data_IF_492325110347
#
_entry.id   IF_492325110347
#
_cell.length_a   1.000
_cell.length_b   1.000
_cell.length_c   1.000
_cell.angle_alpha   90.00
_cell.angle_beta   90.00
_cell.angle_gamma   90.00
#
_symmetry.space_group_name_H-M   'P 1'
#
loop_
_entity.id
_entity.type
_entity.pdbx_description
1 polymer ?
#
# COMPACT_ATOMS: atom_id res chain seq x y z
N UNK A 1 17.37 14.42 -7.02
CA UNK A 1 16.51 14.62 -8.04
C UNK A 1 15.74 15.77 -7.71
N UNK A 2 15.35 16.73 -8.03
CA UNK A 2 14.63 18.02 -8.26
C UNK A 2 13.58 17.49 -8.22
N UNK A 3 12.26 18.45 -6.96
CA UNK A 3 10.71 18.14 -6.79
C UNK A 3 10.12 18.28 -7.91
N UNK A 4 10.67 19.34 -8.58
CA UNK A 4 9.67 19.77 -9.91
C UNK A 4 9.82 18.52 -11.13
N UNK A 5 10.69 17.77 -11.06
CA UNK A 5 10.95 16.69 -11.99
C UNK A 5 9.53 15.97 -11.13
N UNK A 6 10.34 15.16 -10.01
CA UNK A 6 8.94 14.13 -9.63
C UNK A 6 7.62 14.54 -9.59
N UNK A 7 7.30 15.61 -9.55
CA UNK A 7 5.61 16.48 -9.61
C UNK A 7 5.68 16.15 -11.43
N UNK A 8 6.23 16.19 -12.14
CA UNK A 8 6.11 16.07 -13.57
C UNK A 8 5.71 14.82 -14.20
N UNK A 9 7.15 14.08 -13.21
CA UNK A 9 6.19 12.54 -13.65
C UNK A 9 5.16 12.16 -13.14
N UNK A 10 4.98 12.65 -12.13
CA UNK A 10 3.60 11.99 -11.80
C UNK A 10 2.19 12.21 -12.16
N UNK A 11 2.40 14.10 -12.74
CA UNK A 11 1.21 14.33 -13.32
C UNK A 11 1.29 13.90 -15.37
N UNK A 12 2.68 12.88 -15.40
CA UNK A 12 2.61 12.78 -17.37
C UNK A 12 2.38 10.96 -16.93
N UNK A 13 2.37 10.55 -15.59
CA UNK A 13 2.06 9.15 -15.46
C UNK A 13 2.81 8.30 -15.72
N UNK A 14 4.26 8.37 -15.84
CA UNK A 14 5.05 7.81 -16.00
C UNK A 14 5.82 7.33 -17.55
N UNK A 15 5.12 8.48 -18.03
CA UNK A 15 5.00 7.72 -20.26
C UNK A 15 6.75 8.13 -20.48
N UNK A 16 7.42 8.79 -19.76
CA UNK A 16 8.95 9.04 -19.86
C UNK A 16 9.81 7.62 -19.52
N UNK A 17 9.02 6.62 -18.73
CA UNK A 17 9.43 5.35 -18.14
C UNK A 17 8.90 4.50 -18.86
N UNK A 18 9.60 3.73 -20.28
CA UNK A 18 8.46 2.29 -20.83
C UNK A 18 8.37 1.28 -19.48
N UNK A 19 9.10 0.83 -19.19
CA UNK A 19 8.80 -0.37 -17.75
C UNK A 19 8.03 0.19 -17.09
N UNK A 20 8.14 1.49 -16.08
CA UNK A 20 7.02 2.03 -15.26
C UNK A 20 5.81 2.28 -15.83
N UNK A 21 5.59 2.53 -16.92
CA UNK A 21 4.52 2.88 -17.66
C UNK A 21 3.54 2.04 -18.01
N UNK A 22 4.19 0.74 -18.08
CA UNK A 22 3.21 -0.59 -18.76
C UNK A 22 2.97 -0.57 -16.84
N UNK A 23 3.62 -0.61 -16.12
CA UNK A 23 3.45 -0.82 -14.42
C UNK A 23 1.83 -0.45 -13.77
N UNK A 24 1.98 1.12 -14.57
CA UNK A 24 0.99 2.62 -14.25
C UNK A 24 0.18 2.11 -14.72
N UNK A 25 -0.16 1.59 -16.22
CA UNK A 25 -0.95 1.06 -17.31
C UNK A 25 -2.13 -0.07 -16.55
N UNK A 26 -1.52 -0.97 -15.81
CA UNK A 26 -1.99 -2.68 -15.60
C UNK A 26 -2.34 -2.23 -14.17
N UNK A 27 -1.47 -1.36 -13.37
CA UNK A 27 -2.36 -0.56 -12.18
C UNK A 27 -3.17 0.04 -11.99
N UNK A 28 -3.57 1.36 -12.79
CA UNK A 28 -4.79 2.08 -13.52
C UNK A 28 -5.87 1.19 -13.87
N UNK A 29 -5.98 0.06 -14.51
CA UNK A 29 -6.78 -0.81 -15.52
C UNK A 29 -7.59 -1.31 -14.14
N UNK A 30 -7.17 -1.96 -12.91
CA UNK A 30 -7.36 -2.39 -11.97
C UNK A 30 -7.78 -1.83 -11.01
N UNK A 31 -7.26 -0.49 -10.54
CA UNK A 31 -8.29 0.88 -9.78
C UNK A 31 -9.30 1.03 -10.75
N UNK A 32 -9.59 1.14 -11.77
CA UNK A 32 -10.59 1.85 -12.43
C UNK A 32 -12.23 0.75 -12.74
N UNK A 33 -11.70 -0.60 -12.58
CA UNK A 33 -12.60 -1.83 -12.71
C UNK A 33 -13.29 -1.80 -11.40
N UNK A 34 -12.74 -1.24 -10.22
CA UNK A 34 -13.35 -1.15 -9.08
C UNK A 34 -14.24 -0.70 -8.98
N UNK A 35 -14.73 0.38 -10.03
CA UNK A 35 -15.98 1.72 -10.12
C UNK A 35 -16.63 2.75 -8.93
N UNK A 36 -14.91 2.87 -8.32
CA UNK A 36 -14.90 3.52 -6.51
C UNK A 36 -14.18 4.75 -6.75
N UNK A 37 -14.56 5.59 -6.36
CA UNK A 37 -13.95 7.12 -6.08
C UNK A 37 -13.00 7.35 -4.81
N UNK A 38 -13.23 6.40 -3.92
CA UNK A 38 -12.62 6.71 -2.29
C UNK A 38 -12.17 5.97 -2.26
N UNK A 39 -10.81 6.11 -1.48
CA UNK A 39 -9.66 4.53 -1.49
C UNK A 39 -8.84 5.22 -0.38
N UNK A 40 -8.28 3.94 0.22
CA UNK A 40 -7.21 4.40 1.98
C UNK A 40 -6.06 3.66 1.36
N UNK A 41 -5.03 3.96 1.53
CA UNK A 41 -3.70 3.33 0.91
C UNK A 41 -3.05 3.13 2.42
N UNK A 42 -2.48 1.90 2.96
CA UNK A 42 -1.96 1.38 3.96
C UNK A 42 -1.00 1.45 3.80
N UNK A 43 0.15 3.02 3.92
CA UNK A 43 1.90 3.29 4.07
C UNK A 43 2.53 2.65 5.31
N UNK A 44 3.30 1.89 4.83
CA UNK A 44 4.45 1.14 5.52
C UNK A 44 5.55 2.36 5.95
N UNK A 45 5.99 2.99 5.41
CA UNK A 45 7.29 4.07 5.01
C UNK A 45 8.41 3.28 4.10
N UNK A 46 8.36 2.20 3.76
CA UNK A 46 8.93 0.81 2.79
C UNK A 46 8.97 1.28 1.56
N UNK A 47 9.92 1.19 0.73
CA UNK A 47 9.84 1.29 -0.95
C UNK A 47 8.48 0.69 -1.75
N UNK A 48 7.79 -0.58 -1.41
CA UNK A 48 6.85 -0.80 -1.93
C UNK A 48 5.69 0.27 -1.50
N UNK A 49 4.99 0.65 -0.54
CA UNK A 49 4.51 1.31 0.38
C UNK A 49 4.17 2.39 -0.55
N UNK A 50 5.90 2.93 -0.43
CA UNK A 50 5.97 4.32 -1.26
C UNK A 50 5.80 4.53 -2.74
N UNK A 51 5.77 3.77 -3.59
CA UNK A 51 5.58 2.94 -4.92
C UNK A 51 4.35 2.93 -5.24
N UNK A 52 3.39 1.94 -3.89
CA UNK A 52 1.75 2.07 -4.30
C UNK A 52 1.36 3.69 -4.20
N UNK A 53 1.89 4.54 -2.86
CA UNK A 53 1.21 5.81 -2.85
C UNK A 53 1.65 6.62 -4.16
N UNK A 54 3.32 6.58 -4.63
CA UNK A 54 2.96 7.20 -6.25
C UNK A 54 2.35 6.80 -7.42
N UNK A 55 2.15 5.81 -7.33
CA UNK A 55 0.64 5.16 -8.38
C UNK A 55 -0.61 5.60 -8.51
N UNK A 56 -0.77 5.79 -6.91
CA UNK A 56 -2.32 6.07 -6.82
C UNK A 56 -2.72 7.67 -6.70
N UNK A 57 -1.23 8.51 -6.11
CA UNK A 57 -0.97 9.93 -6.75
C UNK A 57 -1.26 9.96 -8.29
N UNK A 58 -0.38 9.32 -8.51
CA UNK A 58 -0.52 9.75 -10.18
C UNK A 58 -1.95 10.03 -10.72
N UNK A 59 -2.68 8.43 -10.70
CA UNK A 59 -3.73 7.81 -11.05
C UNK A 59 -4.85 9.06 -10.72
N UNK A 60 -4.94 9.54 -9.40
CA UNK A 60 -5.66 10.81 -8.60
C UNK A 60 -5.96 11.87 -9.59
N UNK A 61 -4.58 12.81 -9.84
CA UNK A 61 -4.78 13.55 -10.81
C UNK A 61 -5.38 13.64 -12.18
N UNK A 62 -5.73 12.55 -13.06
CA UNK A 62 -6.62 12.86 -13.99
C UNK A 62 -7.81 11.63 -13.79
N UNK A 63 -8.12 11.05 -12.76
CA UNK A 63 -9.07 10.87 -12.34
C UNK A 63 -10.08 11.53 -11.16
N UNK A 64 -11.28 11.97 -10.94
CA UNK A 64 -12.04 12.55 -10.16
C UNK A 64 -12.29 11.30 -8.61
N UNK A 65 -10.61 11.05 -7.70
CA UNK A 65 -10.97 10.27 -6.51
C UNK A 65 -10.18 10.84 -5.78
N UNK A 66 -10.90 10.95 -4.29
CA UNK A 66 -10.50 11.19 -2.74
C UNK A 66 -9.24 10.18 -2.47
N UNK A 67 -8.25 10.53 -2.32
CA UNK A 67 -7.38 8.74 -1.46
C UNK A 67 -6.95 9.31 -0.25
N UNK A 68 -7.49 8.45 0.60
CA UNK A 68 -6.78 8.94 2.17
C UNK A 68 -5.10 7.99 2.57
N UNK A 69 -4.32 8.59 3.02
CA UNK A 69 -3.13 7.80 3.23
C UNK A 69 -3.03 7.74 4.78
N UNK A 70 -3.24 6.23 5.18
CA UNK A 70 -2.85 5.66 6.47
C UNK A 70 -1.75 4.99 6.75
N UNK A 71 -0.80 5.22 7.99
CA UNK A 71 0.42 4.88 8.24
C UNK A 71 -0.17 4.03 9.81
N UNK A 72 -0.14 2.76 10.32
CA UNK A 72 0.33 2.41 11.53
C UNK A 72 0.95 2.37 12.09
N UNK A 73 1.30 3.54 13.48
CA UNK A 73 2.27 2.79 13.98
C UNK A 73 2.24 1.92 15.06
N UNK A 74 2.76 0.81 15.28
CA UNK A 74 2.68 0.12 16.28
C UNK A 74 3.26 -0.33 17.48
N UNK A 75 3.80 0.38 17.26
CA UNK A 75 4.83 0.68 18.46
C UNK A 75 5.21 0.12 19.22
N UNK A 76 5.60 -0.53 18.31
CA UNK A 76 6.92 -2.28 18.50
C UNK A 76 8.55 -1.30 18.93
N UNK A 77 9.01 -0.38 18.44
CA UNK A 77 10.48 -0.18 18.64
C UNK A 77 10.10 1.32 18.82
N UNK A 78 11.49 1.69 20.10
CA UNK A 78 11.63 3.07 20.16
C UNK A 78 11.45 3.57 19.41
N UNK A 79 12.23 3.56 18.18
CA UNK A 79 12.13 4.85 17.27
C UNK A 79 10.80 5.02 15.95
N UNK A 80 9.69 3.89 16.30
CA UNK A 80 8.73 4.00 15.22
C UNK A 80 7.94 5.29 15.09
N UNK A 81 7.36 6.27 16.50
CA UNK A 81 7.27 7.23 16.15
C UNK A 81 7.65 8.39 15.21
N UNK A 82 9.13 8.47 15.24
CA UNK A 82 10.27 9.09 14.76
C UNK A 82 9.94 8.74 12.99
N UNK A 83 10.23 7.60 13.02
CA UNK A 83 10.17 6.48 11.67
C UNK A 83 8.34 6.99 11.05
N UNK A 84 7.45 6.88 11.51
CA UNK A 84 6.56 7.52 11.17
C UNK A 84 6.09 9.22 10.75
N UNK A 85 6.73 9.56 11.41
CA UNK A 85 7.03 11.42 11.25
C UNK A 85 7.75 11.58 10.62
N UNK A 86 8.71 10.69 10.17
CA UNK A 86 9.71 10.94 8.70
C UNK A 86 9.00 11.08 7.80
N UNK A 87 7.91 9.75 7.58
CA UNK A 87 7.34 9.01 6.03
C UNK A 87 6.58 10.74 6.42
N UNK A 88 5.69 10.90 7.13
CA UNK A 88 4.63 12.06 7.23
C UNK A 88 5.79 13.45 6.38
N UNK A 89 6.82 13.46 7.04
CA UNK A 89 7.29 14.87 6.54
C UNK A 89 7.99 14.70 4.82
N UNK A 90 8.44 13.12 4.95
CA UNK A 90 9.11 12.97 2.96
C UNK A 90 7.55 13.53 2.22
N UNK A 91 6.11 12.32 2.83
CA UNK A 91 4.77 12.47 1.87
C UNK A 91 4.26 13.93 1.63
N UNK A 92 4.24 14.67 2.79
CA UNK A 92 4.46 16.77 2.63
C UNK A 92 4.87 17.08 1.76
N UNK A 93 5.85 16.91 1.78
CA UNK A 93 6.67 17.31 0.30
C UNK A 93 5.91 17.57 -1.09
N UNK A 94 5.03 16.07 -1.70
CA UNK A 94 4.53 15.78 -2.38
C UNK A 94 2.74 16.22 -2.83
N UNK A 95 2.22 16.67 -1.08
CA UNK A 95 1.16 16.98 -1.29
C UNK A 95 0.33 15.61 -0.61
N UNK A 96 1.00 14.97 -0.36
CA UNK A 96 0.42 13.71 0.69
C UNK A 96 -0.16 13.93 1.82
N UNK A 97 -1.17 13.84 2.40
CA UNK A 97 -1.42 14.06 3.68
C UNK A 97 -1.19 12.71 4.13
N UNK A 98 -0.21 12.51 5.23
CA UNK A 98 -0.53 11.06 5.85
C UNK A 98 -1.30 11.04 7.11
N UNK A 99 -1.86 10.40 7.05
CA UNK A 99 -2.46 10.43 8.69
C UNK A 99 -1.61 8.68 9.56
N UNK A 100 -1.12 9.40 10.65
CA UNK A 100 -0.48 8.03 11.64
C UNK A 100 -1.49 8.07 12.98
N UNK A 101 -1.95 6.60 12.83
CA UNK A 101 -2.70 6.01 13.68
C UNK A 101 -1.87 5.18 14.72
N UNK A 102 -1.86 5.47 15.78
CA UNK A 102 -0.93 4.94 16.91
C UNK A 102 -1.96 3.51 17.22
N UNK A 103 -1.07 2.34 17.85
CA UNK A 103 -1.53 1.36 18.25
C UNK A 103 -1.16 1.58 19.81
N UNK A 104 -2.16 1.52 20.15
CA UNK A 104 -1.96 1.57 22.24
C UNK A 104 -2.31 0.48 22.47
N UNK A 105 -2.61 -0.59 22.06
CA UNK A 105 -2.66 -2.28 22.90
C UNK A 105 -0.89 -2.58 22.59
N UNK A 106 -0.85 -3.07 23.90
CA UNK A 106 0.62 -3.84 23.94
C UNK A 106 0.61 -5.30 23.91
N UNK A 107 1.33 -5.64 22.33
CA UNK A 107 1.39 -6.71 21.68
C UNK A 107 2.83 -7.77 22.26
N UNK A 108 2.25 -8.81 23.52
CA UNK A 108 2.76 -9.83 23.99
C UNK A 108 3.59 -10.91 23.42
N UNK A 109 2.47 -11.17 22.75
CA UNK A 109 2.78 -12.72 21.98
C UNK A 109 2.41 -12.61 20.85
N UNK A 110 2.94 -13.69 19.64
CA UNK A 110 2.19 -14.11 18.63
C UNK A 110 2.80 -12.26 17.83
N UNK A 111 3.58 -11.51 17.86
CA UNK A 111 3.90 -10.39 17.62
C UNK A 111 3.20 -9.81 16.38
N UNK A 112 3.76 -10.79 14.98
CA UNK A 112 3.56 -10.31 13.51
C UNK A 112 2.04 -10.54 13.47
N UNK A 113 1.50 -11.76 14.17
CA UNK A 113 -0.08 -12.03 13.41
C UNK A 113 -1.08 -10.91 14.17
N UNK A 114 -0.11 -10.57 15.43
CA UNK A 114 -1.62 -9.84 16.35
C UNK A 114 -1.05 -8.04 15.67
N UNK A 115 0.03 -7.51 15.36
CA UNK A 115 0.40 -6.73 14.39
C UNK A 115 -0.27 -6.20 13.55
N UNK A 116 -0.64 -7.73 12.68
CA UNK A 116 -1.25 -8.06 11.32
C UNK A 116 -2.80 -7.44 11.14
N UNK A 117 -3.42 -8.27 12.30
CA UNK A 117 -4.96 -8.24 13.09
C UNK A 117 -5.46 -6.64 13.82
N UNK A 118 -4.43 -5.80 14.69
CA UNK A 118 -4.49 -4.70 14.77
C UNK A 118 -4.46 -3.60 13.77
N UNK A 119 -3.46 -3.42 12.65
CA UNK A 119 -3.44 -2.95 11.28
C UNK A 119 -4.77 -2.69 10.68
N UNK A 120 -5.26 -4.32 10.59
CA UNK A 120 -6.49 -4.78 9.69
C UNK A 120 -7.88 -3.68 10.33
N UNK A 121 -7.68 -4.27 11.63
CA UNK A 121 -9.22 -3.28 12.61
C UNK A 121 -8.70 -2.00 12.64
N UNK A 122 -7.77 -1.25 12.56
CA UNK A 122 -7.77 0.33 13.01
C UNK A 122 -7.78 0.80 11.55
N UNK A 123 -7.66 0.02 10.46
CA UNK A 123 -7.58 0.58 8.89
C UNK A 123 -9.09 0.37 8.70
N UNK A 124 -9.86 -0.43 9.18
CA UNK A 124 -11.44 -0.35 8.81
C UNK A 124 -12.09 0.21 9.58
N UNK A 125 -11.72 0.52 10.54
CA UNK A 125 -12.16 1.50 11.64
C UNK A 125 -11.82 2.69 11.14
N UNK A 126 -11.14 3.10 10.28
CA UNK A 126 -10.67 4.11 9.82
C UNK A 126 -11.58 4.44 8.45
N UNK A 127 -11.78 3.59 7.82
CA UNK A 127 -12.79 3.40 6.48
C UNK A 127 -13.99 3.43 7.18
N UNK A 128 -14.60 2.88 8.12
CA UNK A 128 -15.85 2.71 8.57
C UNK A 128 -16.51 4.39 8.84
N UNK A 129 -15.60 4.98 9.28
CA UNK A 129 -16.30 6.28 9.54
C UNK A 129 -15.54 7.41 8.66
N UNK A 130 -14.71 6.91 7.92
CA UNK A 130 -14.90 8.10 6.73
C UNK A 130 -15.73 6.72 5.14
N UNK A 131 -16.61 6.33 5.53
CA UNK A 131 -17.35 5.49 4.77
C UNK A 131 -16.46 5.21 3.22
N UNK A 132 -15.70 4.58 3.49
CA UNK A 132 -14.30 4.38 2.38
C UNK A 132 -14.36 2.84 2.32
N UNK A 133 -14.33 1.90 0.91
CA UNK A 133 -14.97 0.76 1.08
C UNK A 133 -13.78 -0.11 0.49
N UNK A 134 -12.43 0.23 -0.30
CA UNK A 134 -11.32 0.09 -0.66
C UNK A 134 -10.08 0.49 0.24
N UNK A 135 -9.01 -0.60 0.50
CA UNK A 135 -8.27 -0.71 1.13
C UNK A 135 -7.20 -0.80 0.59
N UNK A 136 -6.28 -0.40 -0.38
CA UNK A 136 -4.51 -0.79 -1.40
C UNK A 136 -3.68 -0.68 -0.25
N UNK A 137 -3.40 -2.24 -0.46
CA UNK A 137 -1.73 -2.58 0.00
C UNK A 137 -0.79 -2.87 -0.72
N UNK A 138 0.54 -2.73 -0.51
CA UNK A 138 1.58 -2.96 -1.77
C UNK A 138 1.57 -4.13 -1.35
N UNK A 139 1.38 -5.41 -1.04
CA UNK A 139 1.82 -6.67 -1.47
C UNK A 139 2.64 -7.09 -2.71
N UNK A 140 3.81 -7.53 -3.34
CA UNK A 140 4.33 -7.70 -4.45
C UNK A 140 4.62 -8.81 -5.08
N UNK A 141 5.11 -9.54 -5.99
CA UNK A 141 5.24 -11.03 -6.29
C UNK A 141 6.63 -11.82 -5.20
N UNK A 142 7.12 -11.33 -4.57
CA UNK A 142 8.03 -11.37 -3.99
C UNK A 142 7.45 -12.19 -2.80
N UNK A 143 6.37 -11.12 -1.92
CA UNK A 143 5.25 -11.37 -0.82
C UNK A 143 4.67 -12.50 -1.41
N UNK A 144 4.22 -12.52 -2.72
CA UNK A 144 3.58 -14.14 -3.23
C UNK A 144 4.42 -14.85 -3.13
N UNK A 145 5.41 -15.31 -3.73
CA UNK A 145 6.68 -16.40 -3.48
C UNK A 145 7.00 -17.16 -2.09
N UNK A 146 7.43 -16.04 -1.39
CA UNK A 146 7.63 -15.67 0.59
C UNK A 146 6.07 -16.46 0.61
N UNK A 147 4.94 -16.54 0.58
CA UNK A 147 4.28 -17.15 1.24
C UNK A 147 4.14 -18.39 0.63
N UNK A 148 3.59 -18.60 -0.82
CA UNK A 148 3.69 -19.80 -1.12
C UNK A 148 4.90 -20.80 -0.59
N UNK A 149 6.03 -20.82 -0.27
CA UNK A 149 7.19 -21.63 0.71
C UNK A 149 6.21 -21.19 2.03
N UNK A 150 5.87 -20.52 2.82
CA UNK A 150 5.79 -20.90 4.00
C UNK A 150 4.34 -21.64 4.11
N UNK A 151 3.61 -21.67 3.01
CA UNK A 151 2.67 -23.08 3.20
C UNK A 151 2.85 -23.69 3.12
N UNK A 152 3.92 -24.17 2.14
CA UNK A 152 4.37 -25.47 1.84
C UNK A 152 5.28 -25.92 2.48
N UNK A 153 6.02 -24.87 3.48
CA UNK A 153 7.12 -25.82 4.78
C UNK A 153 6.00 -25.88 5.98
N UNK A 154 4.69 -25.44 5.67
CA UNK A 154 3.61 -25.96 6.73
C UNK A 154 2.96 -27.06 6.62
N UNK A 155 2.88 -27.55 5.56
CA UNK A 155 2.79 -29.38 5.10
C UNK A 155 1.00 -28.62 4.45
N UNK A 156 0.90 -27.51 4.24
CA UNK A 156 -0.36 -27.14 3.53
C UNK A 156 -1.09 -27.86 1.98
N UNK A 157 -2.03 -28.72 2.29
CA UNK A 157 -2.54 -29.42 0.80
C UNK A 157 -2.15 -28.48 -0.19
N UNK A 158 -3.00 -29.02 -1.51
CA UNK A 158 -3.19 -28.43 -3.10
C UNK A 158 -3.68 -26.75 -2.34
N UNK A 159 -4.53 -26.93 -2.20
CA UNK A 159 -6.09 -25.82 -1.80
C UNK A 159 -5.17 -24.52 -0.91
N UNK A 160 -4.33 -25.04 0.21
CA UNK A 160 -3.79 -24.34 0.68
C UNK A 160 -2.56 -23.72 0.35
N UNK A 161 -2.06 -23.84 -0.38
CA UNK A 161 -0.98 -23.54 -1.25
C UNK A 161 -1.46 -22.75 -2.26
N UNK A 162 -2.61 -22.12 -2.73
CA UNK A 162 -2.99 -21.14 -3.10
C UNK A 162 -2.00 -19.55 -2.66
N UNK A 163 -2.10 -19.32 -3.78
CA UNK A 163 -0.92 -17.50 -3.66
C UNK A 163 -2.16 -16.74 -2.88
N UNK A 164 -1.37 -15.73 -2.49
CA UNK A 164 -2.37 -14.08 -1.97
C UNK A 164 -3.43 -13.98 -3.43
N UNK A 165 -4.78 -13.88 -3.00
CA UNK A 165 -5.80 -13.28 -3.85
C UNK A 165 -5.77 -11.73 -4.29
N UNK A 166 -5.74 -11.36 -5.28
CA UNK A 166 -5.50 -10.03 -5.60
C UNK A 166 -6.75 -9.01 -4.52
N UNK A 167 -7.80 -9.78 -4.56
CA UNK A 167 -8.90 -8.76 -4.10
C UNK A 167 -9.37 -10.10 -2.95
N UNK A 168 -9.58 -9.51 -1.67
CA UNK A 168 -10.77 -10.05 -0.64
C UNK A 168 -11.44 -9.15 0.12
N UNK A 169 -12.35 -10.08 0.47
CA UNK A 169 -13.39 -8.76 1.45
C UNK A 169 -13.04 -9.57 2.96
N UNK A 170 -12.83 -8.01 4.03
CA UNK A 170 -12.45 -8.22 5.10
C UNK A 170 -13.63 -7.24 5.66
N UNK A 171 -13.76 -7.31 7.25
CA UNK A 171 -14.54 -6.75 8.30
C UNK A 171 -15.34 -5.68 7.53
N UNK A 172 -16.94 -4.75 7.55
CA UNK A 172 -17.43 -4.25 7.13
C UNK A 172 -17.89 -3.70 5.80
N UNK A 173 -17.39 -5.17 4.97
CA UNK A 173 -17.82 -5.64 3.41
C UNK A 173 -16.56 -4.76 2.55
N UNK A 174 -15.09 -4.19 3.33
CA UNK A 174 -14.22 -3.25 3.01
C UNK A 174 -13.62 -4.19 1.91
N UNK A 175 -13.19 -4.05 0.83
CA UNK A 175 -11.90 -4.62 -0.13
C UNK A 175 -10.91 -4.59 -0.02
N UNK A 176 -10.43 -5.49 0.43
CA UNK A 176 -8.71 -5.36 0.26
C UNK A 176 -8.46 -5.88 -0.71
N UNK A 177 -7.47 -4.30 -1.72
CA UNK A 177 -6.84 -4.82 -3.13
C UNK A 177 -5.63 -4.86 -2.74
N UNK A 178 -4.80 -5.69 -3.55
CA UNK A 178 -3.30 -5.71 -3.61
C UNK A 178 -3.21 -5.95 -5.27
N UNK A 179 -3.01 -4.29 -5.75
CA UNK A 179 -2.94 -3.88 -7.46
C UNK A 179 -1.81 -4.77 -7.61
N UNK A 180 -0.61 -4.92 -6.92
CA UNK A 180 0.90 -4.86 -7.39
C UNK A 180 1.20 -6.47 -7.23
N UNK A 181 0.71 -7.32 -6.99
CA UNK A 181 1.27 -8.88 -6.57
C UNK A 181 1.62 -9.49 -7.71
N UNK A 182 1.46 -8.95 -9.27
CA UNK A 182 2.45 -9.16 -10.22
C UNK A 182 3.46 -8.44 -10.52
N UNK A 183 3.93 -6.84 -9.96
CA UNK A 183 4.91 -6.64 -9.81
C UNK A 183 6.15 -7.08 -8.93
N UNK A 184 7.33 -6.83 -9.86
CA UNK A 184 9.11 -7.01 -8.83
C UNK A 184 9.39 -6.26 -7.96
N UNK A 185 9.95 -6.49 -7.01
CA UNK A 185 10.03 -5.30 -6.09
C UNK A 185 11.24 -4.85 -6.35
N UNK A 186 12.07 -5.17 -7.29
CA UNK A 186 12.90 -4.31 -8.19
C UNK A 186 12.28 -2.82 -8.69
N UNK A 187 11.24 -2.88 -9.26
CA UNK A 187 10.37 -2.36 -9.92
C UNK A 187 9.83 -1.25 -9.42
N UNK A 188 9.30 -1.57 -8.03
CA UNK A 188 8.47 -1.16 -6.92
C UNK A 188 9.92 0.05 -6.41
N UNK A 189 10.86 -0.59 -6.05
CA UNK A 189 12.09 0.66 -5.62
C UNK A 189 12.54 1.30 -6.32
N UNK A 190 12.52 1.16 -7.86
CA UNK A 190 12.91 2.19 -8.63
C UNK A 190 11.27 3.09 -8.98
N UNK A 191 10.30 2.97 -8.57
CA UNK A 191 9.47 4.14 -8.57
C UNK A 191 9.72 4.78 -7.70
N UNK A 192 10.00 3.87 -6.40
CA UNK A 192 9.76 4.85 -4.89
C UNK A 192 11.02 6.12 -5.23
N UNK A 193 12.32 5.15 -5.52
CA UNK A 193 13.40 6.01 -5.67
C UNK A 193 13.48 7.33 -6.53
N UNK A 194 12.28 6.87 -7.69
CA UNK A 194 12.14 8.01 -8.67
C UNK A 194 11.49 9.30 -8.15
N UNK A 195 10.55 9.02 -7.50
CA UNK A 195 9.21 9.97 -6.98
C UNK A 195 9.73 10.79 -5.82
N UNK A 196 10.93 9.94 -4.58
CA UNK A 196 10.79 10.50 -3.34
C UNK A 196 12.07 10.57 -2.71
#
# INVERSE_FOLDING_TARGET
>A
MNKKNSSAILKNQFKDYTELSKIYSAFSKKIKNLKKKFFLVAVSGGADSLALTALIKSYSYKNKCKVSYVLIDHNLRKNSATEAKSVKRLLKKFQINLNIIKNNRIIKKNIQSEARRIRYNLLSSFCKKRKIKVILTAHNLEDQVETFFIRLSRGSGIQGLSSMKQSNKIENNITLLRPLLEVKKDQLIKISKLIF
#
